data_IF_851958237431
#
_entry.id   IF_851958237431
#
_cell.length_a   1.000
_cell.length_b   1.000
_cell.length_c   1.000
_cell.angle_alpha   90.00
_cell.angle_beta   90.00
_cell.angle_gamma   90.00
#
_symmetry.space_group_name_H-M   'P 1'
#
loop_
_entity.id
_entity.type
_entity.pdbx_description
1 polymer ?
#
# COMPACT_ATOMS: atom_id res chain seq x y z
N UNK A 1 -0.95 -4.03 -8.43
CA UNK A 1 -1.68 -2.88 -7.23
C UNK A 1 -3.09 -2.37 -8.35
N UNK A 2 -3.80 -1.94 -7.68
CA UNK A 2 -5.28 -2.00 -8.26
C UNK A 2 -5.86 -0.58 -7.27
N UNK A 3 -6.03 0.61 -7.81
CA UNK A 3 -7.10 1.65 -7.19
C UNK A 3 -8.33 1.84 -6.87
N UNK A 4 -9.25 0.46 -7.60
CA UNK A 4 -10.43 0.20 -7.67
C UNK A 4 -10.74 -1.39 -7.79
N UNK A 5 -11.39 -2.51 -7.47
CA UNK A 5 -11.92 -3.12 -7.90
C UNK A 5 -11.91 -3.45 -8.93
N UNK A 6 -12.51 -2.82 -9.71
CA UNK A 6 -13.39 -2.56 -11.11
C UNK A 6 -12.21 -2.40 -12.49
N UNK A 7 -10.80 -1.77 -11.82
CA UNK A 7 -9.96 -0.83 -12.50
C UNK A 7 -9.12 -2.13 -12.83
N UNK A 8 -8.48 -2.17 -13.93
CA UNK A 8 -6.86 -2.91 -14.49
C UNK A 8 -5.87 -2.30 -13.33
N UNK A 9 -4.42 -2.98 -12.95
CA UNK A 9 -3.66 -2.55 -12.10
C UNK A 9 -3.09 -1.42 -12.68
N UNK A 10 -3.10 -0.61 -12.03
CA UNK A 10 -2.49 0.66 -12.46
C UNK A 10 -0.82 0.28 -12.22
N UNK A 11 0.15 -0.32 -11.76
CA UNK A 11 1.09 -0.57 -11.68
C UNK A 11 1.59 -2.57 -10.77
N UNK A 12 3.09 -2.83 -11.20
CA UNK A 12 3.57 -3.92 -10.18
C UNK A 12 4.27 -3.35 -9.40
N UNK A 13 3.89 -3.80 -8.08
CA UNK A 13 4.91 -3.03 -6.89
C UNK A 13 5.34 -4.85 -6.42
N UNK A 14 6.56 -4.43 -5.77
CA UNK A 14 7.59 -5.58 -5.04
C UNK A 14 7.37 -4.52 -3.23
N UNK A 15 7.12 -5.57 -2.62
CA UNK A 15 7.47 -5.77 -1.31
C UNK A 15 7.93 -6.73 -0.65
N UNK A 16 8.67 -6.66 0.04
CA UNK A 16 9.64 -7.38 1.37
C UNK A 16 8.85 -7.90 2.50
N UNK A 17 7.58 -8.55 2.95
CA UNK A 17 6.85 -8.06 4.29
C UNK A 17 7.51 -8.58 5.21
N UNK A 18 8.54 -9.31 5.54
CA UNK A 18 9.99 -9.02 6.50
C UNK A 18 10.51 -8.27 6.91
N UNK A 19 10.69 -7.26 5.61
CA UNK A 19 11.29 -5.93 6.10
C UNK A 19 10.59 -4.46 7.02
N UNK A 20 9.38 -4.28 6.13
CA UNK A 20 8.12 -3.54 6.17
C UNK A 20 7.04 -3.41 5.80
N UNK A 21 6.71 -2.60 5.41
CA UNK A 21 5.08 -2.24 4.64
C UNK A 21 5.22 -1.44 3.35
N UNK A 22 6.57 -0.81 2.82
CA UNK A 22 7.31 -0.47 1.37
C UNK A 22 6.37 -1.27 0.35
N UNK A 23 5.89 -0.55 -0.21
CA UNK A 23 6.06 -0.96 -1.74
C UNK A 23 6.22 -0.45 -3.03
N UNK A 24 7.40 -1.09 -3.59
CA UNK A 24 8.15 -0.46 -4.68
C UNK A 24 7.86 -0.65 -6.30
N UNK A 25 7.12 0.41 -6.92
CA UNK A 25 7.09 0.01 -8.22
C UNK A 25 8.28 -0.58 -9.06
N UNK A 26 7.79 -1.15 -9.82
CA UNK A 26 8.89 -2.20 -11.17
C UNK A 26 8.29 -2.27 -12.55
N UNK A 27 7.45 -1.03 -12.51
CA UNK A 27 6.28 -0.82 -13.63
C UNK A 27 5.10 -1.17 -14.41
N UNK A 28 4.67 -1.25 -15.20
CA UNK A 28 3.17 -1.45 -15.24
C UNK A 28 2.71 -2.45 -15.88
N UNK A 29 3.86 -3.62 -16.32
CA UNK A 29 3.89 -4.94 -16.86
C UNK A 29 4.65 -6.06 -16.13
N UNK A 30 3.88 -7.19 -16.62
CA UNK A 30 4.96 -8.56 -15.86
C UNK A 30 6.60 -9.11 -16.44
N UNK A 31 6.76 -8.08 -17.59
CA UNK A 31 7.53 -7.86 -18.17
C UNK A 31 9.11 -6.79 -17.70
N UNK A 32 8.54 -5.84 -17.54
CA UNK A 32 9.08 -4.71 -16.44
C UNK A 32 9.43 -5.62 -15.19
N UNK A 33 8.52 -5.95 -14.58
CA UNK A 33 8.77 -6.08 -13.17
C UNK A 33 9.70 -7.18 -13.64
N UNK A 34 9.56 -8.59 -13.93
CA UNK A 34 10.57 -9.57 -13.80
C UNK A 34 11.99 -9.08 -14.43
N UNK A 35 11.70 -8.25 -15.61
CA UNK A 35 13.16 -7.53 -15.86
C UNK A 35 13.95 -7.02 -14.66
N UNK A 36 13.42 -6.04 -14.02
CA UNK A 36 14.20 -5.42 -13.03
C UNK A 36 14.52 -6.04 -11.78
N UNK A 37 13.64 -7.00 -11.39
CA UNK A 37 14.20 -7.99 -10.58
C UNK A 37 15.47 -8.73 -11.12
N UNK A 38 15.57 -9.51 -12.40
CA UNK A 38 16.61 -9.68 -13.22
C UNK A 38 17.79 -8.99 -12.92
N UNK A 39 17.68 -7.52 -13.12
CA UNK A 39 18.74 -6.58 -13.37
C UNK A 39 19.50 -6.64 -11.86
N UNK A 40 18.68 -6.22 -10.83
CA UNK A 40 18.92 -6.60 -9.67
C UNK A 40 19.41 -7.36 -8.91
N UNK A 41 19.37 -8.88 -9.76
CA UNK A 41 20.18 -9.80 -9.14
C UNK A 41 21.20 -9.78 -9.72
N UNK A 42 21.23 -9.61 -10.89
CA UNK A 42 22.87 -9.42 -11.47
C UNK A 42 23.47 -8.44 -11.23
N UNK A 43 23.27 -7.85 -9.86
CA UNK A 43 24.49 -7.43 -8.71
C UNK A 43 24.80 -7.62 -7.95
N UNK A 44 24.21 -8.66 -7.17
CA UNK A 44 23.90 -9.41 -6.23
C UNK A 44 24.87 -11.17 -6.15
N UNK A 45 25.33 -11.64 -7.66
CA UNK A 45 25.30 -12.60 -7.98
C UNK A 45 26.80 -12.81 -8.64
N UNK A 46 27.72 -13.77 -8.39
CA UNK A 46 29.27 -13.96 -9.03
C UNK A 46 29.47 -14.75 -9.56
N UNK A 47 28.04 -15.89 -9.53
CA UNK A 47 28.61 -17.12 -10.20
C UNK A 47 28.31 -16.80 -11.81
N UNK A 48 29.28 -17.46 -12.59
CA UNK A 48 29.49 -16.93 -14.18
C UNK A 48 27.96 -17.66 -14.78
N UNK A 49 28.06 -18.72 -14.31
CA UNK A 49 26.84 -19.40 -15.05
C UNK A 49 26.19 -19.16 -15.28
N UNK A 50 25.15 -18.56 -13.48
CA UNK A 50 23.77 -18.18 -13.20
C UNK A 50 23.65 -16.70 -13.88
N UNK A 51 24.95 -16.29 -13.70
CA UNK A 51 24.37 -14.58 -14.46
C UNK A 51 24.74 -14.17 -15.76
N UNK A 52 25.07 -16.02 -16.63
CA UNK A 52 25.06 -15.97 -18.31
C UNK A 52 23.50 -16.36 -18.36
N UNK A 53 22.82 -17.17 -17.52
CA UNK A 53 21.52 -17.32 -17.58
C UNK A 53 20.89 -16.66 -17.45
N UNK A 54 20.62 -15.42 -16.78
CA UNK A 54 20.12 -14.21 -16.10
C UNK A 54 19.94 -13.41 -17.37
N UNK A 55 21.11 -13.32 -17.91
CA UNK A 55 21.24 -12.16 -19.18
C UNK A 55 20.82 -13.07 -20.20
N UNK A 56 20.71 -14.29 -20.63
CA UNK A 56 19.89 -14.56 -21.85
C UNK A 56 18.16 -14.36 -21.32
N UNK A 57 18.07 -14.81 -20.76
CA UNK A 57 16.27 -14.41 -20.22
C UNK A 57 16.15 -12.90 -20.11
N UNK A 58 16.89 -12.16 -19.75
CA UNK A 58 16.64 -10.55 -20.17
C UNK A 58 16.49 -10.45 -21.71
N UNK A 59 17.32 -10.56 -22.43
CA UNK A 59 17.18 -10.86 -23.51
C UNK A 59 16.08 -11.39 -24.51
N UNK A 60 15.58 -12.77 -24.12
CA UNK A 60 14.11 -13.20 -24.22
C UNK A 60 13.47 -12.12 -24.45
N UNK A 61 13.39 -11.91 -22.50
CA UNK A 61 12.21 -11.17 -22.44
C UNK A 61 12.11 -9.27 -22.64
N UNK A 62 12.88 -8.99 -23.35
CA UNK A 62 13.26 -7.57 -24.07
C UNK A 62 12.59 -7.67 -25.53
N UNK A 63 12.94 -8.71 -26.08
CA UNK A 63 12.25 -9.17 -27.47
C UNK A 63 10.93 -9.80 -27.35
N UNK A 64 10.64 -10.49 -26.41
CA UNK A 64 8.97 -10.61 -26.31
C UNK A 64 8.44 -9.57 -25.97
N UNK A 65 8.84 -8.38 -24.90
CA UNK A 65 8.14 -7.13 -24.79
C UNK A 65 8.04 -6.37 -26.32
N UNK A 66 8.61 -6.16 -26.19
CA UNK A 66 9.02 -5.50 -27.88
C UNK A 66 8.19 -5.52 -28.85
N UNK A 67 7.92 -7.19 -28.98
CA UNK A 67 7.33 -7.58 -30.65
C UNK A 67 5.76 -7.79 -29.59
N UNK A 68 5.73 -7.47 -28.35
CA UNK A 68 4.22 -7.34 -27.88
C UNK A 68 3.45 -5.84 -27.59
N UNK A 69 4.29 -4.76 -27.94
CA UNK A 69 4.52 -3.39 -27.87
C UNK A 69 4.39 -3.60 -25.98
N UNK A 70 5.21 -4.07 -25.20
CA UNK A 70 5.20 -3.38 -23.50
C UNK A 70 6.89 -3.09 -23.32
N UNK A 71 5.98 -1.82 -22.49
CA UNK A 71 7.25 -1.12 -22.18
C UNK A 71 7.92 -1.72 -20.78
N UNK A 72 9.35 -1.35 -20.62
CA UNK A 72 10.12 -2.10 -19.92
C UNK A 72 10.67 -0.92 -19.04
N UNK A 73 10.30 -0.19 -19.10
CA UNK A 73 10.29 1.51 -18.10
C UNK A 73 9.90 0.84 -16.86
N UNK A 74 10.54 1.09 -15.90
CA UNK A 74 10.52 1.38 -14.16
C UNK A 74 9.00 2.37 -14.08
N UNK A 75 8.76 3.12 -14.80
CA UNK A 75 7.97 4.44 -14.26
C UNK A 75 7.30 4.88 -15.73
N UNK A 76 6.10 4.19 -15.98
CA UNK A 76 5.87 4.39 -17.51
C UNK A 76 5.01 6.06 -17.11
N UNK A 77 4.53 6.31 -18.53
CA UNK A 77 3.41 7.67 -18.70
C UNK A 77 2.21 7.54 -17.77
N UNK A 78 1.62 6.71 -17.67
CA UNK A 78 0.50 5.89 -17.40
C UNK A 78 0.68 6.27 -15.84
N UNK A 79 1.81 5.29 -15.60
CA UNK A 79 2.57 5.68 -13.96
C UNK A 79 2.28 7.24 -12.99
N UNK A 80 2.92 7.69 -14.67
CA UNK A 80 3.21 9.31 -13.65
C UNK A 80 1.75 10.15 -13.82
N UNK A 81 1.24 9.70 -14.69
CA UNK A 81 -0.34 10.49 -15.07
C UNK A 81 -1.15 9.87 -13.48
N UNK A 82 -1.08 8.77 -13.30
CA UNK A 82 -1.77 8.50 -11.92
C UNK A 82 -1.26 9.13 -10.49
N UNK A 83 -0.09 9.15 -10.54
CA UNK A 83 0.74 10.02 -9.87
C UNK A 83 0.29 11.43 -9.57
N UNK A 84 -0.36 11.99 -10.83
CA UNK A 84 -1.03 13.14 -10.19
C UNK A 84 -2.53 13.37 -9.64
N UNK A 85 -2.88 11.91 -9.21
CA UNK A 85 -3.81 11.33 -8.96
C UNK A 85 -4.04 10.94 -7.35
N UNK A 86 -2.90 11.28 -6.89
CA UNK A 86 -2.45 10.51 -5.70
C UNK A 86 -2.30 11.81 -4.61
N UNK A 87 -3.54 11.33 -3.72
CA UNK A 87 -3.74 12.42 -2.30
C UNK A 87 -3.17 12.23 -1.82
N UNK A 88 -2.47 11.10 -1.55
CA UNK A 88 -1.51 11.06 -0.53
C UNK A 88 -0.25 9.41 -0.30
N UNK A 89 0.62 9.77 0.37
CA UNK A 89 1.22 8.26 -0.17
C UNK A 89 1.22 7.09 0.53
N UNK A 90 0.33 7.55 2.33
CA UNK A 90 0.47 6.80 3.62
C UNK A 90 2.17 5.79 3.58
N UNK A 91 2.27 5.02 5.00
CA UNK A 91 3.37 4.41 4.91
C UNK A 91 3.54 3.44 3.77
N UNK A 92 2.85 3.10 3.15
CA UNK A 92 3.87 1.97 2.60
C UNK A 92 3.99 2.59 1.13
N UNK A 93 3.98 3.99 0.71
CA UNK A 93 4.51 4.71 -0.53
C UNK A 93 3.35 4.69 -1.83
N UNK A 94 2.84 3.30 -1.69
CA UNK A 94 2.32 3.04 -3.06
C UNK A 94 0.84 4.09 -3.78
N UNK A 95 1.04 5.11 -2.42
CA UNK A 95 -0.02 6.24 -2.77
C UNK A 95 -1.67 5.99 -3.03
N UNK A 96 -2.59 6.90 -2.21
CA UNK A 96 -3.77 6.54 -2.67
C UNK A 96 -4.28 7.57 -3.83
N UNK A 97 -5.50 6.98 -4.17
CA UNK A 97 -6.68 7.34 -5.01
C UNK A 97 -7.81 7.47 -5.09
N UNK A 98 -8.25 8.79 -4.79
CA UNK A 98 -10.00 8.65 -4.37
C UNK A 98 -10.36 9.85 -5.46
N UNK A 99 -11.75 9.67 -5.60
CA UNK A 99 -12.49 10.67 -6.29
C UNK A 99 -12.75 12.10 -5.81
N UNK A 100 -11.76 12.98 -6.07
CA UNK A 100 -11.77 14.63 -5.70
C UNK A 100 -12.97 15.31 -6.67
N UNK A 101 -13.82 15.97 -5.83
CA UNK A 101 -14.72 17.20 -6.78
C UNK A 101 -13.33 18.22 -6.83
N UNK A 102 -13.24 18.88 -8.43
CA UNK A 102 -12.16 19.42 -7.93
C UNK A 102 -12.92 21.43 -8.08
N UNK A 103 -14.46 20.90 -8.38
CA UNK A 103 -14.85 22.69 -7.82
C UNK A 103 -15.22 22.85 -6.32
N UNK A 104 -15.06 21.98 -5.47
CA UNK A 104 -15.35 22.08 -4.18
C UNK A 104 -14.31 21.33 -3.14
N UNK A 105 -13.46 20.97 -3.47
CA UNK A 105 -12.05 20.02 -3.16
C UNK A 105 -12.96 19.34 -1.98
N UNK A 106 -13.79 18.39 -2.30
CA UNK A 106 -14.43 17.20 -1.62
C UNK A 106 -14.10 15.59 -2.23
N UNK A 107 -13.59 15.35 -1.10
CA UNK A 107 -13.41 13.86 -1.55
C UNK A 107 -12.22 13.40 -0.47
N UNK A 108 -11.06 14.23 -0.29
CA UNK A 108 -10.01 13.90 0.87
C UNK A 108 -9.68 15.17 1.73
N UNK A 109 -9.13 14.73 2.98
CA UNK A 109 -8.61 16.16 3.68
C UNK A 109 -7.48 14.91 4.49
N UNK A 110 -6.16 15.82 4.85
CA UNK A 110 -5.44 15.49 5.49
C UNK A 110 -5.66 14.92 7.09
N UNK A 111 -4.97 13.94 7.75
CA UNK A 111 -4.49 14.15 8.92
C UNK A 111 -4.17 15.01 9.97
N UNK A 112 -4.46 15.00 10.79
CA UNK A 112 -4.18 15.76 11.76
C UNK A 112 -2.28 15.94 12.70
N UNK A 113 -1.69 15.11 11.67
CA UNK A 113 -0.57 14.87 12.28
C UNK A 113 0.27 14.32 10.85
N UNK A 114 1.43 14.79 10.20
CA UNK A 114 2.32 14.00 9.53
C UNK A 114 2.52 12.54 9.98
N UNK A 115 3.01 11.81 8.97
CA UNK A 115 3.39 10.01 9.41
C UNK A 115 4.54 10.13 9.97
N UNK A 116 5.54 10.80 10.30
CA UNK A 116 6.78 10.95 11.23
C UNK A 116 6.19 11.15 12.74
N UNK A 117 5.08 11.93 12.63
CA UNK A 117 4.39 12.02 13.75
C UNK A 117 3.26 10.47 14.42
N UNK A 118 2.82 10.29 13.22
CA UNK A 118 1.37 9.09 13.12
C UNK A 118 2.53 7.78 13.58
N UNK A 119 3.79 7.59 13.27
CA UNK A 119 4.85 6.79 13.66
C UNK A 119 5.50 6.71 15.15
N UNK A 120 5.09 7.95 15.90
CA UNK A 120 5.60 8.06 16.77
C UNK A 120 4.18 7.70 17.77
N UNK A 121 3.21 8.15 17.48
CA UNK A 121 1.94 7.96 18.34
C UNK A 121 1.82 6.19 18.24
N UNK A 122 1.68 5.71 17.05
CA UNK A 122 1.65 3.99 16.96
C UNK A 122 3.12 3.58 18.13
N UNK A 123 4.26 4.29 17.99
CA UNK A 123 5.23 3.52 18.57
C UNK A 123 4.84 3.53 20.08
N UNK A 124 4.66 4.51 20.44
CA UNK A 124 4.36 4.67 22.09
C UNK A 124 2.94 3.84 22.37
N UNK A 125 2.56 3.79 21.51
CA UNK A 125 0.94 2.50 21.51
C UNK A 125 1.23 1.02 21.88
N UNK A 126 2.26 1.07 20.97
CA UNK A 126 3.23 -0.60 20.96
C UNK A 126 4.08 -0.77 21.60
N UNK A 127 4.43 0.06 22.56
CA UNK A 127 5.64 -0.11 23.69
C UNK A 127 5.57 0.38 25.03
N UNK A 128 3.75 0.25 24.73
CA UNK A 128 3.52 0.93 26.40
C UNK A 128 3.54 -0.35 27.27
N UNK A 129 3.95 -0.40 28.57
CA UNK A 129 4.24 -1.03 29.29
C UNK A 129 2.86 -2.25 29.99
N UNK A 130 2.04 -1.43 30.15
CA UNK A 130 0.84 -1.75 30.51
C UNK A 130 -0.24 -1.69 29.77
N UNK A 131 -1.88 -2.15 29.40
CA UNK A 131 -2.97 -1.74 29.04
C UNK A 131 -3.45 -0.32 29.62
N UNK A 132 -3.45 -0.22 30.86
CA UNK A 132 -3.37 1.49 31.41
C UNK A 132 -2.84 2.43 30.19
N UNK A 133 -1.96 2.31 30.36
CA UNK A 133 -0.91 3.14 29.62
C UNK A 133 -1.00 3.10 28.24
N UNK A 134 -1.61 2.01 27.87
CA UNK A 134 -2.13 1.79 26.27
C UNK A 134 -2.64 2.13 25.70
N UNK A 135 -4.02 2.26 26.65
CA UNK A 135 -5.46 3.42 26.80
C UNK A 135 -5.41 4.24 26.80
N UNK A 136 -4.66 4.77 27.62
CA UNK A 136 -3.89 6.52 27.29
C UNK A 136 -3.51 7.08 26.16
N UNK A 137 -2.48 5.94 25.57
CA UNK A 137 -1.93 6.55 24.50
C UNK A 137 -2.56 6.25 23.09
N UNK A 138 -3.84 5.37 23.61
CA UNK A 138 -4.70 5.85 22.70
C UNK A 138 -5.52 7.25 22.11
N UNK A 139 -5.23 7.96 23.05
CA UNK A 139 -6.54 8.94 22.82
C UNK A 139 -5.96 9.82 22.00
N UNK A 140 -5.05 9.92 21.26
CA UNK A 140 -4.89 10.55 19.82
C UNK A 140 -5.47 10.24 18.54
N UNK A 141 -5.43 8.98 18.42
CA UNK A 141 -5.85 8.10 17.63
C UNK A 141 -7.65 7.90 17.64
N UNK A 142 -8.11 8.10 18.88
CA UNK A 142 -9.58 8.13 19.41
C UNK A 142 -9.84 9.76 18.58
N UNK A 143 -9.24 10.92 18.81
CA UNK A 143 -9.37 11.66 17.97
C UNK A 143 -9.79 11.98 17.12
N UNK A 144 -8.66 11.34 16.31
CA UNK A 144 -8.78 11.20 14.62
C UNK A 144 -9.77 10.60 14.15
N UNK A 145 -10.55 9.21 14.83
CA UNK A 145 -11.19 8.63 14.14
C UNK A 145 -12.35 9.75 14.41
N UNK A 146 -12.52 10.47 15.31
CA UNK A 146 -13.89 11.35 15.85
C UNK A 146 -13.37 12.18 14.38
N UNK A 147 -12.55 12.90 14.07
CA UNK A 147 -12.33 13.95 12.74
C UNK A 147 -12.72 13.17 11.60
N UNK A 148 -12.36 11.78 11.40
CA UNK A 148 -12.73 10.56 10.59
C UNK A 148 -14.29 10.60 10.07
N UNK A 149 -14.94 10.81 11.39
CA UNK A 149 -16.20 10.18 11.14
C UNK A 149 -16.97 11.90 10.48
N UNK A 150 -16.58 13.10 11.12
CA UNK A 150 -17.12 14.50 10.63
C UNK A 150 -16.83 14.13 9.06
N UNK A 151 -15.48 14.08 8.71
CA UNK A 151 -15.18 13.97 7.55
C UNK A 151 -15.65 12.68 6.52
N UNK A 152 -15.97 11.85 6.98
CA UNK A 152 -16.95 11.07 6.02
C UNK A 152 -18.65 11.86 6.10
N UNK A 153 -19.18 12.17 6.89
CA UNK A 153 -20.18 13.09 6.92
C UNK A 153 -20.08 14.05 6.11
N UNK A 154 -18.96 14.72 5.48
CA UNK A 154 -18.81 15.59 4.63
C UNK A 154 -18.40 15.37 3.47
N UNK A 155 -18.34 14.14 3.50
CA UNK A 155 -17.75 13.12 1.84
C UNK A 155 -16.63 13.11 1.59
N UNK A 156 -15.56 13.69 2.45
CA UNK A 156 -14.05 13.41 2.94
C UNK A 156 -13.43 11.99 2.71
N UNK A 157 -14.09 11.08 2.29
CA UNK A 157 -13.88 9.62 2.65
C UNK A 157 -12.21 8.93 2.74
N UNK A 158 -11.25 9.92 1.87
CA UNK A 158 -9.88 9.92 2.20
C UNK A 158 -9.17 9.62 3.04
N UNK A 159 -9.80 10.69 4.46
CA UNK A 159 -9.12 10.63 5.59
C UNK A 159 -9.40 9.43 6.12
N UNK A 160 -10.04 8.68 6.39
CA UNK A 160 -10.14 7.45 6.98
C UNK A 160 -9.80 6.41 6.20
N UNK A 161 -9.57 6.33 4.68
CA UNK A 161 -8.89 5.66 3.96
C UNK A 161 -7.53 5.29 4.30
N UNK A 162 -6.91 6.70 4.71
CA UNK A 162 -5.15 6.71 4.83
C UNK A 162 -5.34 6.61 6.16
N UNK A 163 -6.05 6.86 7.17
CA UNK A 163 -5.57 6.57 8.16
C UNK A 163 -5.40 4.74 8.89
N UNK A 164 -6.36 4.50 7.98
CA UNK A 164 -6.97 2.52 8.33
C UNK A 164 -5.76 1.98 7.60
N UNK A 165 -5.36 2.47 6.33
CA UNK A 165 -4.19 2.05 5.83
C UNK A 165 -2.47 2.05 6.56
N UNK A 166 -2.38 3.04 6.97
CA UNK A 166 -1.60 3.28 8.13
C UNK A 166 -0.96 2.85 8.99
N UNK A 167 -2.26 2.92 9.81
CA UNK A 167 -2.59 1.77 10.85
C UNK A 167 -2.34 0.41 10.57
N UNK A 168 -3.06 0.19 9.39
CA UNK A 168 -2.73 -1.57 8.80
C UNK A 168 -0.97 -1.74 8.63
N UNK A 169 -0.56 -0.76 8.17
CA UNK A 169 0.54 -0.80 7.71
C UNK A 169 1.98 -0.54 8.66
N UNK A 170 1.58 0.05 9.94
CA UNK A 170 2.06 -0.22 10.75
C UNK A 170 1.71 -1.74 11.65
N UNK A 171 0.99 -2.17 11.81
CA UNK A 171 1.13 -3.70 11.25
C UNK A 171 1.25 -4.45 12.64
N UNK A 172 0.71 -3.84 13.99
CA UNK A 172 0.30 -4.42 15.23
C UNK A 172 -0.79 -4.66 15.64
N UNK A 173 -1.05 -5.81 16.07
CA UNK A 173 -2.53 -6.64 16.58
C UNK A 173 -3.16 -5.52 17.40
N UNK A 174 -2.76 -4.25 17.85
CA UNK A 174 -3.43 -3.22 18.73
C UNK A 174 -4.24 -2.53 17.74
N UNK A 175 -4.06 -2.32 16.65
CA UNK A 175 -4.44 -1.53 15.35
C UNK A 175 -5.67 -2.22 14.90
N UNK A 176 -6.10 -3.93 14.60
CA UNK A 176 -6.62 -4.34 13.92
C UNK A 176 -7.78 -3.84 14.55
N UNK A 177 -8.36 -3.86 15.15
CA UNK A 177 -9.89 -3.22 15.89
C UNK A 177 -10.10 -1.93 14.90
N UNK A 178 -9.10 -0.80 15.04
CA UNK A 178 -9.61 0.38 14.76
C UNK A 178 -9.33 0.37 12.95
N UNK A 179 -8.38 -0.82 12.73
CA UNK A 179 -8.54 -0.81 11.12
C UNK A 179 -9.53 -1.36 10.35
N UNK A 180 -10.32 -2.37 11.02
CA UNK A 180 -11.39 -2.87 10.55
C UNK A 180 -12.66 -2.38 10.91
N UNK A 181 -12.78 -1.05 11.79
CA UNK A 181 -13.51 0.06 11.88
C UNK A 181 -13.58 1.23 10.84
N UNK A 182 -12.25 1.52 10.18
CA UNK A 182 -12.05 2.51 9.57
C UNK A 182 -11.73 2.40 7.72
N UNK A 183 -11.08 1.06 7.73
CA UNK A 183 -11.02 0.47 6.17
C UNK A 183 -12.18 -0.10 5.52
N UNK A 184 -13.10 -1.15 5.86
CA UNK A 184 -14.18 -1.65 5.03
C UNK A 184 -15.40 -0.51 5.25
N UNK A 185 -15.76 0.43 6.38
CA UNK A 185 -16.24 1.72 6.14
C UNK A 185 -15.92 2.79 4.96
N UNK A 186 -14.54 2.98 4.82
CA UNK A 186 -13.58 3.80 3.85
C UNK A 186 -14.16 3.15 2.25
N UNK A 187 -13.88 1.80 2.19
CA UNK A 187 -13.81 1.36 1.07
C UNK A 187 -15.38 1.20 0.26
N UNK A 188 -16.09 0.98 1.36
CA UNK A 188 -17.68 0.62 1.19
C UNK A 188 -18.36 2.27 0.56
N UNK A 189 -17.98 3.25 1.40
CA UNK A 189 -18.49 4.77 1.46
C UNK A 189 -17.67 4.92 0.01
N UNK A 190 -16.74 4.64 -0.69
CA UNK A 190 -15.89 4.44 -1.78
C UNK A 190 -16.57 3.83 -3.31
N UNK A 191 -17.68 2.96 -2.53
CA UNK A 191 -17.91 1.84 -3.95
C UNK A 191 -16.60 1.18 -4.00
N UNK A 192 -16.26 0.21 -3.49
CA UNK A 192 -14.90 -0.63 -3.34
C UNK A 192 -15.39 -2.06 -2.93
N UNK A 193 -16.30 -2.55 -2.60
CA UNK A 193 -16.50 -3.41 -1.49
C UNK A 193 -15.86 -4.81 -1.38
N UNK A 194 -15.63 -5.00 -2.65
CA UNK A 194 -14.58 -6.64 -2.87
C UNK A 194 -12.97 -5.76 -1.72
N UNK A 195 -12.82 -4.62 -1.54
CA UNK A 195 -11.34 -4.33 -0.97
C UNK A 195 -12.16 -4.17 0.34
N UNK A 196 -13.08 -3.91 0.73
CA UNK A 196 -13.60 -3.90 2.14
C UNK A 196 -13.98 -5.77 2.64
N UNK A 197 -14.08 -6.74 1.82
CA UNK A 197 -14.09 -7.52 2.36
C UNK A 197 -12.81 -8.10 2.35
N UNK A 198 -11.76 -7.81 1.10
CA UNK A 198 -10.72 -8.71 1.42
C UNK A 198 -9.42 -8.07 2.73
N UNK A 199 -10.01 -6.86 3.02
CA UNK A 199 -9.38 -6.03 4.41
C UNK A 199 -9.78 -6.83 5.56
N UNK A 200 -11.34 -7.10 5.71
CA UNK A 200 -12.41 -7.95 6.81
C UNK A 200 -11.69 -9.16 7.05
N UNK A 201 -11.33 -10.01 5.76
CA UNK A 201 -11.16 -11.77 6.12
C UNK A 201 -9.42 -11.36 5.96
N UNK A 202 -8.59 -10.30 5.77
CA UNK A 202 -7.33 -10.60 6.15
C UNK A 202 -7.18 -10.08 7.77
N UNK A 203 -7.59 -9.59 7.97
CA UNK A 203 -7.90 -8.80 9.57
C UNK A 203 -7.98 -10.05 10.48
N UNK A 204 -9.27 -10.37 10.22
CA UNK A 204 -9.55 -11.60 10.87
C UNK A 204 -8.26 -12.73 11.10
N UNK A 205 -7.59 -12.76 9.66
CA UNK A 205 -6.66 -14.59 9.73
C UNK A 205 -4.90 -13.87 9.03
N UNK A 206 -5.08 -12.79 9.55
CA UNK A 206 -3.69 -12.15 9.63
C UNK A 206 -1.98 -12.77 10.38
N UNK A 207 -1.73 -13.15 10.08
CA UNK A 207 -0.47 -14.28 10.00
C UNK A 207 0.81 -13.68 9.25
N UNK A 208 0.98 -13.51 10.81
CA UNK A 208 3.26 -13.53 10.15
C UNK A 208 4.32 -14.63 9.73
N UNK A 209 3.81 -15.92 10.23
CA UNK A 209 4.57 -16.80 10.04
C UNK A 209 4.46 -17.88 8.47
N UNK A 210 2.98 -17.58 8.47
CA UNK A 210 2.74 -18.07 6.86
C UNK A 210 2.95 -17.35 6.04
N UNK A 211 3.76 -15.97 5.61
CA UNK A 211 3.59 -14.66 5.00
C UNK A 211 3.60 -15.99 3.30
N UNK A 212 4.86 -16.42 3.29
CA UNK A 212 5.32 -17.00 2.07
C UNK A 212 4.85 -18.69 2.32
N UNK A 213 3.53 -18.87 1.23
CA UNK A 213 3.04 -20.15 1.43
C UNK A 213 3.99 -21.05 0.11
N UNK A 214 4.43 -20.72 0.08
CA UNK A 214 5.67 -22.04 -1.05
C UNK A 214 6.77 -22.10 -0.22
N UNK A 215 6.97 -21.52 0.63
CA UNK A 215 7.97 -21.87 1.71
C UNK A 215 7.32 -23.49 2.65
N UNK A 216 7.38 -24.84 1.86
CA UNK A 216 7.02 -26.13 2.46
C UNK A 216 8.31 -26.31 3.62
#
# INVERSE_FOLDING_TARGET
>A
MRDSPEELPVFLGCSEAGIGCLITPTGDNLFSAVKQFAVKKLKEISDKKTVTTIKDLVEKLTAAADSLGYSLEQKTASMKQRDKKVVTKSFHNAGLVVPVDKKNNVGYRELPHTDGNLKKICKTIVEASDDEKRMKAFAPIQEMITFVQFANDECDYGMGYELGIDLFCYGSHYFHKVAGQLLPLAYKLLKRDLFAEIIESHLANRNREKVNQLET
#
